data_IF_901939778649
#
_entry.id   IF_901939778649
#
_cell.length_a   1.000
_cell.length_b   1.000
_cell.length_c   1.000
_cell.angle_alpha   90.00
_cell.angle_beta   90.00
_cell.angle_gamma   90.00
#
_symmetry.space_group_name_H-M   'P 1'
#
loop_
_entity.id
_entity.type
_entity.pdbx_description
1 polymer ?
#
# COMPACT_ATOMS: atom_id res chain seq x y z
N UNK A 1 6.35 33.34 -6.54
CA UNK A 1 5.41 32.20 -7.34
C UNK A 1 5.60 31.16 -6.50
N UNK A 2 5.19 30.71 -6.43
CA UNK A 2 5.14 28.91 -5.31
C UNK A 2 5.40 27.81 -6.52
N UNK A 3 6.79 27.13 -5.97
CA UNK A 3 7.42 26.21 -7.20
C UNK A 3 7.19 24.72 -6.70
N UNK A 4 6.55 23.97 -7.54
CA UNK A 4 6.32 22.99 -7.44
C UNK A 4 6.80 22.24 -7.99
N UNK A 5 7.72 20.71 -7.33
CA UNK A 5 8.52 19.83 -7.97
C UNK A 5 7.34 19.12 -8.23
N UNK A 6 7.02 18.17 -9.47
CA UNK A 6 6.50 16.70 -9.24
C UNK A 6 7.80 16.16 -9.72
N UNK A 7 7.67 14.54 -8.93
CA UNK A 7 8.99 13.25 -8.96
C UNK A 7 7.97 12.44 -8.86
N UNK A 8 7.81 11.78 -9.95
CA UNK A 8 6.88 10.60 -10.19
C UNK A 8 7.61 9.49 -11.15
N UNK A 9 8.71 9.06 -10.99
CA UNK A 9 9.42 8.43 -11.43
C UNK A 9 8.98 6.98 -11.51
N UNK A 10 8.22 6.34 -11.16
CA UNK A 10 7.35 5.12 -11.16
C UNK A 10 5.98 4.63 -11.91
N UNK A 11 5.48 5.85 -12.23
CA UNK A 11 4.63 6.00 -12.97
C UNK A 11 4.32 6.18 -14.34
N UNK A 12 3.64 5.29 -14.98
CA UNK A 12 4.17 5.78 -16.51
C UNK A 12 3.80 7.27 -17.16
N UNK A 13 4.58 7.57 -18.22
CA UNK A 13 4.80 8.48 -18.92
C UNK A 13 3.40 9.48 -19.22
N UNK A 14 2.65 8.82 -19.25
CA UNK A 14 1.16 9.54 -19.60
C UNK A 14 0.89 10.29 -18.04
N UNK A 15 0.68 9.33 -16.93
CA UNK A 15 0.06 9.84 -16.01
C UNK A 15 0.60 11.14 -15.40
N UNK A 16 2.10 10.70 -15.20
CA UNK A 16 3.07 11.95 -14.91
C UNK A 16 2.76 13.06 -15.59
N UNK A 17 2.40 13.38 -17.13
CA UNK A 17 2.08 14.10 -17.49
C UNK A 17 0.53 15.02 -17.46
N UNK A 18 -0.10 13.79 -16.75
CA UNK A 18 -2.00 14.47 -16.65
C UNK A 18 -1.79 15.34 -15.23
N UNK A 19 -0.77 14.52 -14.29
CA UNK A 19 -0.42 15.45 -13.41
C UNK A 19 0.10 16.75 -13.35
N UNK A 20 0.75 17.40 -14.26
CA UNK A 20 1.63 18.31 -14.11
C UNK A 20 0.22 19.14 -15.22
N UNK A 21 -0.27 19.31 -16.18
CA UNK A 21 -1.34 19.48 -16.83
C UNK A 21 -2.60 19.68 -15.97
N UNK A 22 -2.96 19.04 -14.88
CA UNK A 22 -3.87 19.39 -14.03
C UNK A 22 -3.34 20.47 -13.16
N UNK A 23 -1.75 20.39 -13.36
CA UNK A 23 -1.97 21.42 -12.09
C UNK A 23 -1.52 22.49 -12.72
N UNK A 24 -0.89 22.38 -13.58
CA UNK A 24 -0.69 23.96 -14.63
C UNK A 24 -2.14 24.66 -15.13
N UNK A 25 -2.95 23.97 -15.40
CA UNK A 25 -4.10 24.40 -15.31
C UNK A 25 -5.10 25.01 -14.53
N UNK A 26 -5.11 24.60 -13.54
CA UNK A 26 -6.21 25.13 -12.08
C UNK A 26 -5.31 26.02 -11.21
N UNK A 27 -4.06 25.84 -11.66
CA UNK A 27 -3.18 27.17 -10.74
C UNK A 27 -2.37 27.73 -11.32
N UNK A 28 -2.55 28.39 -12.29
CA UNK A 28 -1.50 29.44 -13.22
C UNK A 28 -0.74 30.48 -12.76
N UNK A 29 -1.04 30.29 -11.18
CA UNK A 29 -0.03 31.30 -10.65
C UNK A 29 1.05 30.89 -9.73
N UNK A 30 1.42 29.37 -10.41
CA UNK A 30 2.14 28.46 -9.71
C UNK A 30 3.32 27.84 -10.75
N UNK A 31 4.37 27.69 -10.64
CA UNK A 31 5.31 27.41 -11.06
C UNK A 31 5.79 25.87 -11.10
N UNK A 32 5.67 24.90 -12.18
CA UNK A 32 5.82 23.48 -12.28
C UNK A 32 7.30 22.86 -12.98
N UNK A 33 7.88 22.22 -12.51
CA UNK A 33 9.20 21.84 -12.49
C UNK A 33 8.74 20.53 -12.42
N UNK A 34 9.35 19.49 -13.85
CA UNK A 34 8.97 17.76 -13.54
C UNK A 34 10.38 17.11 -13.31
N UNK A 35 10.59 16.54 -12.73
CA UNK A 35 11.90 15.46 -12.51
C UNK A 35 11.17 13.74 -13.18
N UNK A 36 11.65 13.45 -13.91
CA UNK A 36 11.47 11.42 -14.09
C UNK A 36 12.48 10.98 -13.55
N UNK A 37 13.68 11.19 -13.41
CA UNK A 37 14.92 10.42 -13.11
C UNK A 37 15.43 11.46 -11.16
N UNK A 38 16.10 10.62 -10.67
CA UNK A 38 16.80 11.07 -9.64
C UNK A 38 17.98 12.33 -9.56
N UNK A 39 18.68 12.60 -11.45
CA UNK A 39 19.83 13.59 -11.81
C UNK A 39 18.63 14.35 -12.13
N UNK A 40 17.65 14.46 -12.48
CA UNK A 40 16.62 15.58 -12.97
C UNK A 40 16.23 16.61 -11.75
N UNK A 41 16.16 16.17 -10.61
CA UNK A 41 15.66 16.81 -9.17
C UNK A 41 16.86 17.67 -8.88
N UNK A 42 18.32 17.87 -9.02
CA UNK A 42 19.04 19.00 -8.58
C UNK A 42 18.73 20.28 -9.01
N UNK A 43 18.38 20.47 -10.29
CA UNK A 43 18.35 21.91 -10.83
C UNK A 43 16.89 22.64 -9.71
N UNK A 44 15.48 21.72 -9.37
CA UNK A 44 14.71 22.08 -8.90
C UNK A 44 14.44 22.01 -7.15
N UNK A 45 15.39 20.83 -6.90
CA UNK A 45 14.75 20.52 -5.49
C UNK A 45 15.12 21.47 -4.44
N UNK A 46 16.08 22.86 -4.15
CA UNK A 46 16.86 23.51 -3.86
C UNK A 46 15.71 24.44 -3.16
N UNK A 47 15.18 24.96 -4.70
CA UNK A 47 14.10 25.90 -4.71
C UNK A 47 12.55 25.43 -4.70
N UNK A 48 12.05 24.21 -4.49
CA UNK A 48 11.07 23.74 -4.92
C UNK A 48 10.34 23.86 -3.12
N UNK A 49 9.04 24.53 -3.19
CA UNK A 49 8.33 24.78 -1.76
C UNK A 49 7.21 23.82 -1.75
N UNK A 50 6.88 23.24 -2.86
CA UNK A 50 5.93 21.75 -2.75
C UNK A 50 6.73 20.91 -3.46
N UNK A 51 7.00 19.58 -2.98
CA UNK A 51 7.43 18.24 -3.55
C UNK A 51 5.79 17.37 -3.78
N UNK A 52 5.41 17.22 -4.85
CA UNK A 52 4.31 16.22 -5.32
C UNK A 52 5.04 14.82 -5.41
N UNK A 53 4.77 14.04 -4.59
CA UNK A 53 5.41 12.10 -4.97
C UNK A 53 4.58 11.39 -4.54
N UNK A 54 5.20 9.87 -4.34
CA UNK A 54 5.14 8.86 -3.59
C UNK A 54 5.88 8.72 -2.42
N UNK A 55 5.69 8.23 -1.20
CA UNK A 55 6.74 7.88 -0.55
C UNK A 55 7.81 6.49 -0.95
N UNK A 56 7.38 5.84 -1.51
CA UNK A 56 7.97 4.61 -2.64
C UNK A 56 8.51 5.14 -3.38
N UNK A 57 8.25 6.10 -4.14
CA UNK A 57 9.23 7.14 -5.00
C UNK A 57 11.10 7.33 -4.70
N UNK A 58 10.41 8.04 -3.82
CA UNK A 58 12.35 8.23 -2.82
C UNK A 58 12.78 7.37 -2.38
N UNK A 59 12.11 6.21 -2.05
CA UNK A 59 12.91 4.95 -1.57
C UNK A 59 13.96 5.29 -0.34
N UNK A 60 15.33 4.38 -0.73
CA UNK A 60 16.48 4.48 -0.31
C UNK A 60 17.45 5.94 -0.60
N UNK A 61 16.68 6.72 -1.74
CA UNK A 61 17.31 8.21 -1.55
C UNK A 61 16.36 9.10 -1.02
N UNK A 62 15.85 9.06 -0.24
CA UNK A 62 14.34 10.22 0.71
C UNK A 62 15.25 10.94 1.80
N UNK A 63 16.53 10.79 2.44
CA UNK A 63 17.04 11.18 3.00
C UNK A 63 18.11 12.27 2.47
N UNK A 64 18.64 11.87 1.32
CA UNK A 64 19.26 12.54 0.33
C UNK A 64 18.54 13.27 -0.63
N UNK A 65 17.58 13.23 -0.74
CA UNK A 65 16.22 14.29 -1.67
C UNK A 65 15.60 15.68 -0.75
N UNK A 66 15.16 14.83 0.25
CA UNK A 66 14.46 15.99 1.44
C UNK A 66 15.41 16.85 1.69
N UNK A 67 17.26 15.90 2.34
CA UNK A 67 17.77 16.98 2.80
C UNK A 67 18.41 17.95 1.73
N UNK A 68 17.94 17.94 0.79
CA UNK A 68 18.82 19.13 -0.26
C UNK A 68 17.17 19.93 -0.60
N UNK A 69 16.24 19.89 -0.03
CA UNK A 69 15.28 21.02 -0.25
C UNK A 69 15.22 21.80 0.48
N UNK A 70 16.03 22.91 0.44
CA UNK A 70 16.26 23.92 1.22
C UNK A 70 15.11 24.90 1.56
N UNK A 71 14.22 25.09 0.68
CA UNK A 71 12.99 25.53 0.82
C UNK A 71 11.26 25.05 0.92
N UNK A 72 11.51 23.79 0.83
CA UNK A 72 10.70 22.84 1.23
C UNK A 72 9.73 23.20 2.52
N UNK A 73 8.60 23.50 2.22
CA UNK A 73 7.53 23.85 3.03
C UNK A 73 5.99 22.51 3.06
N UNK A 74 6.10 22.07 1.75
CA UNK A 74 4.85 20.80 2.16
C UNK A 74 5.32 19.85 1.17
N UNK A 75 5.44 18.34 1.66
CA UNK A 75 5.24 17.20 0.67
C UNK A 75 4.18 17.05 0.39
N UNK A 76 3.32 17.03 -0.47
CA UNK A 76 2.16 16.08 -0.71
C UNK A 76 2.85 14.24 -1.94
N UNK A 77 2.47 13.69 -0.95
CA UNK A 77 2.19 12.17 -1.01
C UNK A 77 0.99 12.11 -1.62
N UNK A 78 1.09 11.52 -2.73
CA UNK A 78 0.14 11.04 -3.65
C UNK A 78 -0.80 9.64 -3.39
N UNK A 79 -0.30 8.85 -2.17
CA UNK A 79 -0.54 7.95 -1.49
C UNK A 79 -1.23 7.88 -0.24
N UNK A 80 -1.34 7.11 0.28
CA UNK A 80 -2.18 6.19 1.63
C UNK A 80 -0.46 6.37 3.01
N UNK A 81 0.07 5.91 2.30
CA UNK A 81 1.98 5.69 3.13
C UNK A 81 2.65 6.40 2.85
N UNK A 82 3.24 6.90 4.03
CA UNK A 82 4.51 8.39 3.92
C UNK A 82 5.60 7.90 4.52
N UNK A 83 5.71 6.67 4.22
CA UNK A 83 7.11 5.82 5.02
C UNK A 83 7.90 6.45 3.63
N UNK A 84 9.15 6.46 4.21
CA UNK A 84 10.08 7.61 3.27
C UNK A 84 9.69 9.02 3.21
N UNK A 85 8.98 9.62 4.13
CA UNK A 85 8.68 10.70 4.14
C UNK A 85 8.76 11.59 5.30
N UNK A 86 7.68 10.50 6.11
CA UNK A 86 7.81 11.22 7.89
C UNK A 86 8.90 10.77 9.12
N UNK A 87 9.22 9.77 8.39
CA UNK A 87 10.29 8.77 9.00
C UNK A 87 11.68 8.97 8.55
N UNK A 88 11.89 10.21 7.89
CA UNK A 88 13.36 10.81 7.33
C UNK A 88 13.50 11.88 8.20
N UNK A 89 14.64 11.35 8.82
CA UNK A 89 15.50 12.96 9.54
C UNK A 89 15.79 14.04 8.87
N UNK A 90 16.67 14.03 7.32
CA UNK A 90 17.06 14.90 6.67
C UNK A 90 15.52 16.06 6.44
N UNK A 91 13.84 15.14 6.53
CA UNK A 91 12.87 16.42 6.27
C UNK A 91 12.64 17.54 7.01
N UNK A 92 12.72 18.83 6.83
CA UNK A 92 12.69 19.98 7.54
C UNK A 92 11.24 20.09 8.20
N UNK A 93 11.73 20.37 9.57
CA UNK A 93 10.93 20.68 10.84
C UNK A 93 9.32 21.57 9.95
N UNK A 94 9.99 22.73 9.01
CA UNK A 94 8.93 23.30 9.04
C UNK A 94 8.03 22.89 7.63
N UNK A 95 8.83 21.80 7.17
CA UNK A 95 7.53 21.00 6.51
C UNK A 95 6.06 20.11 6.62
N UNK A 96 5.11 20.84 6.46
CA UNK A 96 3.93 19.81 6.44
C UNK A 96 3.80 18.62 5.46
N UNK A 97 3.19 18.20 5.95
CA UNK A 97 3.19 16.63 5.13
C UNK A 97 1.90 16.16 5.02
N UNK A 98 0.74 15.96 3.79
CA UNK A 98 -0.44 15.73 3.65
C UNK A 98 -0.24 13.68 2.66
N UNK A 99 -1.65 13.45 2.60
CA UNK A 99 -1.72 12.27 2.03
C UNK A 99 -3.05 12.02 1.14
N UNK A 100 -2.98 10.63 0.87
CA UNK A 100 -4.50 10.52 0.16
C UNK A 100 -5.74 9.39 0.98
N UNK A 101 -5.38 9.86 2.09
CA UNK A 101 -5.91 8.71 3.38
C UNK A 101 -7.54 8.93 2.67
N UNK A 102 -8.53 7.74 3.15
CA UNK A 102 -9.68 7.29 2.60
C UNK A 102 -9.85 7.20 1.00
N UNK A 103 -9.42 6.76 0.25
CA UNK A 103 -9.33 7.23 -1.11
C UNK A 103 -8.81 5.85 -1.82
N UNK A 104 -8.41 4.79 -0.92
CA UNK A 104 -8.28 3.37 -1.35
C UNK A 104 -9.19 2.23 -1.52
N UNK A 105 -9.94 2.68 -0.18
CA UNK A 105 -11.49 1.93 -0.07
C UNK A 105 -11.42 0.97 -1.00
N UNK A 106 -11.91 1.25 -2.25
CA UNK A 106 -12.46 0.16 -3.52
C UNK A 106 -11.19 -0.54 -3.68
N UNK A 107 -10.23 -0.01 -4.23
CA UNK A 107 -9.16 -0.35 -5.38
C UNK A 107 -8.71 -1.42 -4.45
N UNK A 108 -8.23 -1.78 -2.76
CA UNK A 108 -7.71 -2.65 -2.04
C UNK A 108 -8.57 -3.78 -1.45
N UNK A 109 -9.43 -3.52 -1.83
CA UNK A 109 -11.14 -3.99 -1.37
C UNK A 109 -10.85 -5.12 -2.72
N UNK A 110 -10.83 -4.68 -4.07
CA UNK A 110 -10.96 -5.68 -5.20
C UNK A 110 -9.31 -6.28 -5.33
N UNK A 111 -8.39 -5.33 -5.01
CA UNK A 111 -7.14 -6.24 -5.37
C UNK A 111 -7.10 -7.47 -3.90
N UNK A 112 -7.66 -7.44 -2.27
CA UNK A 112 -7.61 -8.16 -1.41
C UNK A 112 -8.98 -9.72 -1.92
N UNK A 113 -9.93 -9.01 -2.86
CA UNK A 113 -10.53 -10.26 -2.89
C UNK A 113 -10.08 -10.82 -4.72
N UNK A 114 -9.55 -10.58 -5.30
CA UNK A 114 -9.42 -11.03 -6.75
C UNK A 114 -7.82 -11.99 -5.89
N UNK A 115 -6.94 -11.28 -4.91
CA UNK A 115 -5.82 -12.16 -4.56
C UNK A 115 -6.42 -13.37 -3.84
N UNK A 116 -7.58 -13.61 -2.42
CA UNK A 116 -7.93 -14.59 -2.30
C UNK A 116 -8.84 -15.66 -3.31
N UNK A 117 -9.63 -14.97 -4.13
CA UNK A 117 -10.52 -15.70 -5.63
C UNK A 117 -9.16 -16.37 -6.10
N UNK A 118 -8.03 -15.94 -6.57
CA UNK A 118 -7.09 -16.34 -7.56
C UNK A 118 -5.92 -17.22 -6.81
N UNK A 119 -5.79 -17.21 -5.67
CA UNK A 119 -5.57 -18.27 -4.52
C UNK A 119 -6.47 -19.72 -4.07
N UNK A 120 -7.60 -19.40 -4.32
CA UNK A 120 -8.65 -20.40 -3.63
C UNK A 120 -8.97 -20.84 -4.73
N UNK A 121 -8.73 -20.40 -5.99
CA UNK A 121 -9.37 -21.12 -7.58
C UNK A 121 -7.89 -21.68 -8.25
N UNK A 122 -6.32 -21.41 -7.55
CA UNK A 122 -5.31 -22.02 -7.69
C UNK A 122 -5.20 -21.55 -9.28
N UNK A 123 -4.81 -20.09 -9.76
CA UNK A 123 -5.05 -19.27 -10.57
C UNK A 123 -3.70 -19.71 -11.09
N UNK A 124 -2.49 -19.47 -10.88
CA UNK A 124 -1.17 -19.59 -11.14
C UNK A 124 -0.61 -21.22 -11.55
N UNK A 125 -1.53 -22.15 -11.07
CA UNK A 125 -1.62 -23.54 -12.26
C UNK A 125 -2.40 -23.40 -12.97
N UNK A 126 -3.37 -22.61 -12.97
CA UNK A 126 -4.31 -22.68 -14.13
C UNK A 126 -3.37 -21.42 -15.55
N UNK A 127 -2.98 -20.57 -15.45
CA UNK A 127 -1.87 -19.68 -16.03
C UNK A 127 -1.13 -21.23 -16.87
N UNK A 128 -0.11 -21.46 -15.78
CA UNK A 128 0.93 -22.65 -15.92
C UNK A 128 0.18 -23.45 -17.12
N UNK A 129 -0.89 -24.10 -16.54
CA UNK A 129 -1.46 -24.71 -17.47
C UNK A 129 -1.79 -24.92 -18.90
N UNK A 130 -2.45 -23.21 -18.98
CA UNK A 130 -2.38 -22.35 -20.11
C UNK A 130 -1.15 -22.62 -21.16
N UNK A 131 -0.34 -22.20 -20.55
CA UNK A 131 1.10 -21.75 -21.26
C UNK A 131 1.59 -23.06 -21.85
N UNK A 132 1.63 -24.04 -20.82
CA UNK A 132 1.83 -25.89 -21.73
C UNK A 132 1.06 -26.50 -22.68
N UNK A 133 -0.52 -25.91 -22.90
CA UNK A 133 -1.16 -26.19 -23.28
C UNK A 133 -2.26 -27.40 -22.52
N UNK A 134 -1.54 -27.52 -21.52
CA UNK A 134 -1.93 -29.04 -20.57
C UNK A 134 -3.65 -28.56 -19.79
N UNK A 135 -4.55 -29.50 -20.63
CA UNK A 135 -6.11 -29.73 -20.10
C UNK A 135 -5.54 -30.53 -18.86
N UNK A 136 -5.95 -29.70 -17.81
CA UNK A 136 -6.23 -30.48 -16.15
C UNK A 136 -7.41 -30.10 -15.79
N UNK A 137 -8.34 -31.04 -15.36
CA UNK A 137 -9.38 -31.04 -14.43
C UNK A 137 -9.01 -31.56 -12.71
N UNK A 138 -9.13 -29.88 -11.81
CA UNK A 138 -9.31 -30.34 -10.44
C UNK A 138 -9.96 -29.69 -9.42
N UNK A 139 -10.00 -29.87 -8.44
CA UNK A 139 -11.30 -29.18 -7.45
C UNK A 139 -10.79 -28.15 -6.92
N UNK A 140 -11.39 -26.92 -7.11
CA UNK A 140 -10.86 -26.10 -6.51
C UNK A 140 -11.63 -25.70 -5.51
N UNK A 141 -10.93 -24.46 -4.56
CA UNK A 141 -11.55 -23.84 -3.37
C UNK A 141 -12.40 -23.07 -3.25
N UNK A 142 -13.42 -23.01 -2.31
CA UNK A 142 -14.39 -21.75 -2.39
C UNK A 142 -13.88 -20.87 -1.24
N UNK A 143 -14.46 -19.71 -1.10
CA UNK A 143 -14.08 -18.91 0.18
C UNK A 143 -15.07 -18.55 0.81
N UNK A 144 -16.39 -19.04 -0.23
CA UNK A 144 -17.90 -18.91 0.99
C UNK A 144 -17.62 -19.80 2.18
N UNK A 145 -18.31 -19.27 3.26
CA UNK A 145 -17.90 -20.24 4.17
C UNK A 145 -16.62 -20.70 4.96
N UNK A 146 -15.90 -19.75 4.13
CA UNK A 146 -14.53 -19.61 4.81
C UNK A 146 -14.06 -18.28 5.55
N UNK A 147 -13.07 -18.40 7.09
CA UNK A 147 -12.99 -17.17 7.91
C UNK A 147 -11.76 -16.86 6.77
N UNK A 148 -12.00 -15.12 7.11
CA UNK A 148 -11.44 -14.29 5.94
C UNK A 148 -10.49 -13.19 7.71
N UNK A 149 -9.60 -13.41 8.17
CA UNK A 149 -8.93 -12.50 9.01
C UNK A 149 -8.24 -10.87 8.65
N UNK A 150 -8.56 -9.84 9.22
CA UNK A 150 -8.83 -8.51 8.27
C UNK A 150 -7.65 -7.60 9.46
N UNK A 151 -6.32 -7.81 8.79
CA UNK A 151 -5.22 -7.26 10.14
C UNK A 151 -4.70 -5.79 9.81
N UNK A 152 -5.26 -4.66 10.79
CA UNK A 152 -5.72 -3.17 10.03
C UNK A 152 -6.95 -2.68 9.56
N UNK A 153 -7.91 -2.48 10.71
CA UNK A 153 -9.35 -1.97 10.71
C UNK A 153 -9.43 -0.93 10.79
N UNK A 154 -9.06 0.10 9.35
CA UNK A 154 -9.10 1.61 8.95
C UNK A 154 -9.97 1.66 7.66
N UNK A 155 -10.01 2.60 6.67
CA UNK A 155 -11.13 2.96 5.83
C UNK A 155 -11.13 2.02 5.08
N UNK A 156 -9.66 0.88 4.80
CA UNK A 156 -9.87 0.02 3.63
C UNK A 156 -10.93 -1.03 4.13
N UNK A 157 -10.50 -1.18 5.25
CA UNK A 157 -11.28 -2.37 6.08
C UNK A 157 -12.81 -2.60 6.25
N UNK A 158 -13.19 -0.94 6.17
CA UNK A 158 -14.30 -0.83 6.13
C UNK A 158 -15.34 -1.04 5.37
N UNK A 159 -14.58 -1.21 3.78
CA UNK A 159 -14.66 -1.57 2.46
C UNK A 159 -15.04 -2.85 2.22
N UNK A 160 -13.62 -3.31 2.54
CA UNK A 160 -13.53 -4.94 2.36
C UNK A 160 -14.30 -6.16 3.32
N UNK A 161 -14.45 -5.57 4.96
CA UNK A 161 -15.47 -6.26 5.93
C UNK A 161 -16.59 -6.58 5.36
N UNK A 162 -17.68 -5.53 4.66
CA UNK A 162 -18.18 -6.08 4.26
C UNK A 162 -18.97 -6.88 2.87
N UNK A 163 -17.74 -6.34 1.86
CA UNK A 163 -17.90 -6.99 0.75
C UNK A 163 -17.24 -8.91 0.78
N UNK A 164 -16.24 -8.91 1.83
CA UNK A 164 -16.43 -10.24 2.43
C UNK A 164 -17.63 -11.17 2.82
N UNK A 165 -18.42 -10.00 3.46
CA UNK A 165 -19.54 -11.55 4.34
C UNK A 165 -20.66 -10.96 3.11
N UNK A 166 -20.83 -10.06 1.78
CA UNK A 166 -21.21 -10.28 0.52
C UNK A 166 -21.24 -11.41 0.37
N UNK A 167 -19.81 -12.18 -0.26
CA UNK A 167 -19.19 -13.27 -0.65
C UNK A 167 -19.40 -14.39 0.01
N UNK A 168 -20.25 -14.81 1.56
CA UNK A 168 -20.32 -15.77 2.09
C UNK A 168 -19.11 -15.77 3.38
N UNK A 169 -17.99 -15.02 3.73
CA UNK A 169 -17.18 -15.40 4.42
C UNK A 169 -17.49 -15.11 5.66
N UNK A 170 -17.13 -15.23 6.44
CA UNK A 170 -16.75 -15.60 7.88
C UNK A 170 -15.64 -14.03 8.55
N UNK A 171 -15.82 -12.75 8.99
CA UNK A 171 -14.87 -11.51 9.36
C UNK A 171 -14.34 -11.28 10.45
N UNK A 172 -13.10 -11.49 10.69
CA UNK A 172 -12.66 -11.48 12.06
C UNK A 172 -11.85 -10.29 11.90
N UNK A 173 -11.53 -9.35 12.75
CA UNK A 173 -11.00 -8.10 12.53
C UNK A 173 -9.60 -7.65 13.91
N UNK A 174 -8.52 -8.09 12.85
CA UNK A 174 -7.41 -7.58 13.94
C UNK A 174 -7.07 -6.29 14.52
N UNK A 175 -7.26 -5.52 15.52
CA UNK A 175 -6.79 -4.23 15.16
C UNK A 175 -6.06 -3.81 16.92
N UNK A 176 -5.20 -2.72 16.82
CA UNK A 176 -4.82 -2.21 18.15
C UNK A 176 -6.27 -1.47 18.92
N UNK A 177 -7.83 -1.54 18.12
CA UNK A 177 -8.24 -0.56 18.38
C UNK A 177 -9.90 -1.49 18.60
N UNK A 178 -10.55 -1.50 19.90
CA UNK A 178 -11.54 -1.94 19.99
C UNK A 178 -12.69 -1.55 19.42
N UNK A 179 -12.77 -0.87 18.25
CA UNK A 179 -13.91 -0.60 17.34
C UNK A 179 -14.40 -1.90 16.42
N UNK A 180 -15.71 -2.11 16.65
CA UNK A 180 -16.05 -2.50 15.90
C UNK A 180 -17.12 -2.17 14.66
N UNK A 181 -16.33 -1.96 13.20
CA UNK A 181 -17.01 -1.17 12.27
C UNK A 181 -18.04 -2.11 11.71
N UNK A 182 -19.21 -2.04 10.62
CA UNK A 182 -19.83 -2.95 10.23
C UNK A 182 -19.80 -4.06 9.18
N UNK A 183 -19.66 -5.30 9.20
CA UNK A 183 -19.06 -5.94 8.17
C UNK A 183 -17.80 -6.95 8.85
N UNK A 184 -17.91 -7.07 10.38
CA UNK A 184 -17.07 -7.54 11.25
C UNK A 184 -18.01 -8.62 12.24
N UNK A 185 -17.75 -9.99 12.13
CA UNK A 185 -18.29 -10.85 13.34
C UNK A 185 -17.41 -10.49 14.28
N UNK A 186 -16.43 -10.15 14.63
CA UNK A 186 -15.31 -10.56 15.85
C UNK A 186 -14.72 -9.28 15.24
N UNK A 187 -14.61 -8.56 16.81
CA UNK A 187 -12.97 -7.79 16.64
C UNK A 187 -12.36 -8.33 17.58
N UNK A 188 -10.68 -8.77 17.36
CA UNK A 188 -9.47 -8.94 18.31
C UNK A 188 -8.38 -8.19 18.44
N UNK A 189 -7.87 -7.93 19.85
CA UNK A 189 -6.82 -7.04 19.80
C UNK A 189 -5.39 -8.15 19.20
N UNK A 190 -4.73 -6.80 18.41
CA UNK A 190 -3.70 -7.10 17.53
C UNK A 190 -2.54 -8.60 18.32
N UNK A 191 -2.97 -8.31 19.83
CA UNK A 191 -1.41 -8.41 20.59
C UNK A 191 -1.75 -10.26 21.04
N UNK A 192 -3.23 -10.44 20.55
CA UNK A 192 -3.95 -11.92 20.62
C UNK A 192 -3.74 -12.43 19.22
N UNK A 193 -3.29 -11.74 18.32
CA UNK A 193 -2.92 -12.30 16.81
C UNK A 193 -2.64 -14.21 16.82
N UNK A 194 -1.51 -14.42 17.44
CA UNK A 194 -0.87 -15.60 17.47
C UNK A 194 -2.06 -16.67 18.28
N UNK A 195 -3.35 -16.08 19.08
CA UNK A 195 -4.56 -16.77 19.62
C UNK A 195 -5.38 -17.38 18.69
N UNK A 196 -5.39 -16.31 17.62
CA UNK A 196 -6.56 -16.52 16.19
C UNK A 196 -6.06 -16.92 15.04
N UNK A 197 -4.64 -17.16 14.80
CA UNK A 197 -4.22 -16.84 13.39
C UNK A 197 -4.48 -18.34 13.12
N UNK A 198 -4.85 -19.34 13.83
CA UNK A 198 -5.01 -20.94 13.75
C UNK A 198 -6.82 -20.95 13.41
N UNK A 199 -7.57 -19.67 13.38
CA UNK A 199 -8.84 -20.36 13.41
C UNK A 199 -9.30 -19.70 11.43
N UNK A 200 -8.19 -19.01 10.66
CA UNK A 200 -8.28 -18.22 9.75
C UNK A 200 -8.12 -18.99 8.37
N UNK A 201 -9.00 -18.56 7.20
CA UNK A 201 -8.69 -19.27 5.92
C UNK A 201 -7.60 -18.33 4.81
N UNK A 202 -8.35 -17.27 5.14
CA UNK A 202 -7.73 -15.94 4.46
C UNK A 202 -6.74 -15.03 5.57
N UNK A 203 -5.95 -15.05 5.62
CA UNK A 203 -4.91 -13.24 6.40
C UNK A 203 -4.84 -12.16 5.46
N UNK A 204 -5.60 -11.21 5.75
CA UNK A 204 -5.66 -10.34 4.83
C UNK A 204 -4.46 -8.97 5.65
N UNK A 205 -3.74 -8.59 5.38
CA UNK A 205 -2.75 -7.73 5.99
C UNK A 205 -3.19 -6.06 5.42
N UNK A 206 -3.73 -5.08 5.91
CA UNK A 206 -3.53 -3.81 5.74
C UNK A 206 -3.24 -3.13 7.25
N UNK A 207 -2.88 -3.25 7.66
CA UNK A 207 -1.97 -2.91 8.62
C UNK A 207 -1.31 -2.00 8.63
N UNK A 208 -0.30 -0.58 8.94
CA UNK A 208 0.93 0.29 8.73
C UNK A 208 1.88 -0.53 9.40
N UNK A 209 2.89 -0.73 8.54
CA UNK A 209 4.48 -0.79 9.21
C UNK A 209 5.08 -0.05 10.13
N UNK A 210 4.85 -0.46 11.09
CA UNK A 210 5.61 0.56 12.46
C UNK A 210 6.41 -0.39 13.01
N UNK A 211 7.15 0.07 14.58
CA UNK A 211 8.01 -0.60 15.55
C UNK A 211 7.15 -1.93 15.76
N UNK A 212 5.89 -1.74 16.14
CA UNK A 212 5.08 -2.53 16.97
C UNK A 212 4.22 -3.40 15.74
N UNK A 213 4.54 -3.44 14.31
CA UNK A 213 3.77 -4.19 13.51
C UNK A 213 5.02 -4.45 12.16
N UNK A 214 6.21 -4.39 12.81
CA UNK A 214 7.69 -5.07 12.39
C UNK A 214 7.48 -6.26 12.77
N UNK A 215 7.52 -7.27 11.86
CA UNK A 215 7.51 -8.76 11.86
C UNK A 215 6.46 -9.32 12.75
N UNK A 216 5.71 -8.41 12.76
CA UNK A 216 4.72 -8.90 13.38
C UNK A 216 4.01 -10.97 13.66
N UNK A 217 4.49 -10.55 12.10
CA UNK A 217 3.23 -11.94 11.69
C UNK A 217 5.00 -12.88 11.41
N UNK A 218 5.55 -13.44 12.30
CA UNK A 218 7.10 -13.77 12.24
C UNK A 218 6.76 -15.91 11.94
N UNK A 219 7.61 -16.06 12.24
CA UNK A 219 7.20 -17.88 12.07
C UNK A 219 6.80 -18.33 12.93
N UNK A 220 6.72 -18.12 14.28
CA UNK A 220 5.70 -18.79 15.20
C UNK A 220 4.14 -17.94 15.15
N UNK A 221 4.09 -17.10 14.87
CA UNK A 221 2.48 -16.80 13.79
C UNK A 221 2.38 -17.65 12.48
N UNK A 222 3.33 -18.15 11.85
CA UNK A 222 3.03 -18.73 10.23
C UNK A 222 2.96 -20.37 10.57
N UNK A 223 3.38 -20.93 11.82
CA UNK A 223 3.69 -21.95 12.15
C UNK A 223 1.70 -22.45 12.89
N UNK A 224 1.03 -21.59 13.32
CA UNK A 224 0.13 -21.73 13.75
C UNK A 224 -1.51 -21.27 12.69
N UNK A 225 -0.48 -21.24 11.35
CA UNK A 225 -1.80 -20.77 10.76
C UNK A 225 -2.34 -22.27 10.07
N UNK A 226 -3.52 -22.77 9.53
CA UNK A 226 -3.89 -23.47 8.88
C UNK A 226 -2.95 -24.41 7.81
N UNK A 227 -2.69 -25.10 7.33
CA UNK A 227 -1.59 -25.73 6.18
C UNK A 227 -2.32 -25.18 4.99
N UNK A 228 -3.86 -25.26 5.00
CA UNK A 228 -5.00 -24.83 3.89
C UNK A 228 -4.82 -23.30 3.97
N UNK A 229 -4.60 -22.44 4.80
CA UNK A 229 -4.23 -21.20 4.65
C UNK A 229 -3.83 -20.41 3.84
N UNK A 230 -4.25 -18.97 2.96
CA UNK A 230 -3.65 -18.00 2.27
C UNK A 230 -3.21 -17.20 3.24
N UNK A 231 -1.70 -16.36 3.05
CA UNK A 231 -1.97 -14.98 3.32
C UNK A 231 -1.54 -14.26 2.37
N UNK A 232 -2.07 -12.82 2.43
CA UNK A 232 -2.25 -11.62 1.32
C UNK A 232 -1.97 -10.51 2.37
N UNK A 233 -0.57 -10.45 1.66
CA UNK A 233 0.31 -8.82 1.92
C UNK A 233 -0.18 -7.35 0.88
N UNK A 234 -0.76 -6.55 1.53
CA UNK A 234 -1.37 -5.49 -0.10
C UNK A 234 -0.82 -4.39 1.47
N UNK A 235 -0.05 -4.36 2.63
CA UNK A 235 0.09 -3.37 3.46
C UNK A 235 1.72 -3.24 3.07
N UNK A 236 2.31 -3.49 3.80
CA UNK A 236 4.18 -3.55 3.53
C UNK A 236 4.66 -4.43 3.93
N UNK A 237 6.16 -5.07 2.87
CA UNK A 237 6.78 -6.22 3.43
C UNK A 237 7.21 -6.25 4.70
N UNK A 238 7.61 -5.39 5.25
CA UNK A 238 8.32 -5.75 6.40
C UNK A 238 7.57 -5.73 7.77
N UNK A 239 6.04 -5.87 7.64
CA UNK A 239 5.16 -6.66 8.51
C UNK A 239 5.19 -7.97 8.49
N UNK A 240 5.74 -8.80 7.39
CA UNK A 240 6.06 -10.16 7.77
C UNK A 240 7.74 -10.16 7.86
N UNK A 241 7.79 -11.12 8.56
CA UNK A 241 9.03 -11.84 7.99
C UNK A 241 9.41 -12.49 7.43
N UNK A 242 9.98 -12.39 6.05
CA UNK A 242 10.14 -12.26 4.83
C UNK A 242 11.15 -13.71 4.64
N UNK A 243 12.18 -13.64 5.46
CA UNK A 243 12.84 -15.11 5.35
C UNK A 243 11.99 -16.86 5.79
N UNK A 244 11.16 -16.04 6.90
CA UNK A 244 10.12 -16.95 7.45
C UNK A 244 8.85 -17.45 6.89
N UNK A 245 8.59 -16.60 5.98
CA UNK A 245 7.61 -16.37 5.14
C UNK A 245 8.02 -17.66 3.82
N UNK A 246 9.33 -17.36 3.44
CA UNK A 246 10.01 -18.26 2.85
C UNK A 246 9.95 -19.53 2.84
N UNK A 247 10.53 -19.96 4.43
CA UNK A 247 10.54 -21.22 4.68
C UNK A 247 9.05 -21.41 4.74
N UNK A 248 8.07 -20.97 5.30
CA UNK A 248 6.85 -21.63 5.21
C UNK A 248 5.70 -21.88 4.43
N UNK A 249 6.15 -21.09 2.96
CA UNK A 249 5.91 -21.71 1.60
C UNK A 249 6.16 -22.54 1.15
N UNK A 250 7.92 -22.89 0.78
CA UNK A 250 8.30 -23.76 0.33
C UNK A 250 8.16 -25.27 1.56
N UNK A 251 7.88 -25.34 2.69
CA UNK A 251 7.54 -26.34 3.38
C UNK A 251 5.72 -26.65 3.37
N UNK A 252 5.17 -25.98 2.81
CA UNK A 252 3.85 -25.90 2.47
C UNK A 252 2.73 -26.04 3.84
N UNK A 253 3.88 -25.05 4.67
CA UNK A 253 3.12 -25.00 6.64
C UNK A 253 1.94 -24.05 5.94
N UNK A 254 2.06 -23.23 5.29
CA UNK A 254 0.98 -22.95 4.61
C UNK A 254 0.46 -23.14 3.22
N UNK A 255 -1.00 -22.77 2.32
CA UNK A 255 -0.97 -23.21 1.00
C UNK A 255 -0.63 -22.05 0.06
N UNK A 256 -0.26 -20.87 0.22
CA UNK A 256 0.35 -19.76 -0.57
C UNK A 256 0.30 -18.63 -0.07
N UNK A 257 0.84 -17.81 -0.99
CA UNK A 257 0.34 -16.55 -0.68
C UNK A 257 0.12 -15.52 -1.45
N UNK A 258 -0.31 -14.20 -1.57
CA UNK A 258 -0.58 -13.26 -2.80
C UNK A 258 0.10 -12.02 -2.10
N UNK A 259 1.15 -10.97 -2.62
CA UNK A 259 2.34 -10.39 -2.15
C UNK A 259 2.35 -9.47 -3.18
N UNK A 260 2.02 -8.46 -2.58
CA UNK A 260 1.91 -7.09 -3.30
C UNK A 260 2.91 -5.75 -3.14
N UNK A 261 3.40 -6.27 -2.14
CA UNK A 261 4.48 -5.27 -0.89
C UNK A 261 5.83 -5.92 -0.59
N UNK A 262 7.00 -6.06 -0.79
CA UNK A 262 8.08 -6.76 0.10
C UNK A 262 8.66 -5.76 0.71
N UNK A 263 10.17 -6.41 1.32
CA UNK A 263 10.51 -5.66 2.28
C UNK A 263 11.97 -4.83 1.40
N UNK A 264 12.00 -5.25 -0.01
CA UNK A 264 13.04 -4.39 -0.97
C UNK A 264 12.25 -4.25 -2.21
N UNK A 265 12.05 -3.09 -2.34
CA UNK A 265 11.20 -2.76 -3.60
C UNK A 265 12.25 -1.82 -4.76
N UNK A 266 12.04 -2.06 -5.80
CA UNK A 266 11.98 -3.39 -6.87
C UNK A 266 12.06 -4.77 -6.02
N UNK A 267 11.36 -5.75 -6.35
CA UNK A 267 11.88 -6.94 -5.69
C UNK A 267 13.18 -7.09 -6.76
N UNK A 268 14.18 -7.64 -5.82
CA UNK A 268 15.08 -8.35 -6.88
C UNK A 268 14.98 -9.60 -7.84
N UNK A 269 15.26 -9.51 -8.78
CA UNK A 269 15.01 -10.13 -10.39
C UNK A 269 15.59 -11.79 -9.50
N UNK A 270 16.50 -12.13 -8.72
CA UNK A 270 17.24 -13.46 -8.21
C UNK A 270 15.94 -13.75 -7.09
N UNK A 271 15.11 -12.75 -6.57
CA UNK A 271 14.46 -13.14 -5.50
C UNK A 271 13.62 -14.28 -5.73
N UNK A 272 13.63 -15.82 -4.47
CA UNK A 272 13.18 -16.71 -4.20
C UNK A 272 11.51 -16.82 -4.59
N UNK A 273 11.04 -15.57 -4.54
CA UNK A 273 9.09 -15.66 -4.59
C UNK A 273 9.16 -15.71 -6.34
N UNK A 274 9.63 -15.32 -7.10
CA UNK A 274 9.41 -15.27 -8.40
C UNK A 274 9.53 -16.89 -8.73
N UNK A 275 9.61 -17.69 -8.17
CA UNK A 275 9.72 -19.19 -8.51
C UNK A 275 8.82 -19.98 -7.73
N UNK A 276 8.13 -19.47 -7.35
CA UNK A 276 7.10 -20.21 -6.15
C UNK A 276 6.04 -20.27 -7.07
N UNK A 277 5.13 -21.49 -7.03
CA UNK A 277 4.02 -22.46 -7.74
C UNK A 277 2.72 -21.86 -6.71
N UNK A 278 3.10 -21.66 -5.70
CA UNK A 278 2.23 -21.23 -4.72
C UNK A 278 1.83 -19.69 -4.07
N UNK A 279 2.99 -18.74 -4.85
CA UNK A 279 2.55 -17.69 -4.88
C UNK A 279 2.14 -16.58 -5.97
N UNK A 280 1.50 -15.95 -5.73
CA UNK A 280 0.64 -14.50 -6.76
C UNK A 280 2.11 -12.90 -6.36
N UNK A 281 2.14 -12.22 -7.54
CA UNK A 281 3.00 -11.82 -6.85
C UNK A 281 2.57 -10.38 -8.19
N UNK A 282 2.36 -8.93 -7.38
CA UNK A 282 2.11 -7.96 -7.81
C UNK A 282 3.11 -6.47 -7.31
N UNK A 283 3.22 -5.87 -8.28
CA UNK A 283 4.46 -4.62 -7.80
C UNK A 283 3.94 -3.43 -7.54
N UNK A 284 3.28 -3.77 -5.72
CA UNK A 284 2.97 -2.07 -5.14
C UNK A 284 1.99 -1.44 -6.05
N UNK A 285 1.02 -2.13 -6.55
CA UNK A 285 -0.15 -1.95 -7.31
C UNK A 285 -1.77 -2.02 -6.97
N UNK A 286 -1.78 -2.56 -5.46
CA UNK A 286 -3.11 -2.99 -4.85
C UNK A 286 -4.15 -1.77 -4.92
N UNK A 287 -3.33 -0.36 -4.91
CA UNK A 287 -4.41 0.79 -4.64
C UNK A 287 -4.28 1.43 -6.41
N UNK A 288 -3.16 0.90 -6.85
CA UNK A 288 -3.15 1.65 -8.22
C UNK A 288 -4.12 1.16 -9.47
N UNK A 289 -4.37 2.45 -10.23
CA UNK A 289 -5.80 1.57 -11.08
C UNK A 289 -5.41 2.98 -12.31
N UNK A 290 -6.30 2.24 -13.57
CA UNK A 290 -5.64 3.59 -14.94
C UNK A 290 -6.70 4.77 -14.53
N UNK A 291 -7.67 4.79 -13.45
CA UNK A 291 -8.32 6.10 -13.18
C UNK A 291 -8.09 6.78 -11.77
N UNK A 292 -6.37 6.63 -11.55
CA UNK A 292 -5.72 6.82 -9.97
C UNK A 292 -5.98 8.18 -10.04
N UNK A 293 -4.99 9.16 -11.38
CA UNK A 293 -4.97 10.50 -11.44
C UNK A 293 -6.48 11.16 -11.25
N UNK A 294 -7.40 10.85 -11.66
CA UNK A 294 -9.04 11.38 -11.27
C UNK A 294 -9.44 11.21 -10.07
N UNK A 295 -9.36 10.35 -9.44
CA UNK A 295 -9.62 9.84 -8.03
C UNK A 295 -8.62 11.20 -7.21
N UNK A 296 -7.49 11.14 -7.20
CA UNK A 296 -6.69 11.88 -6.47
C UNK A 296 -6.96 13.60 -6.90
N UNK A 297 -7.07 13.62 -7.89
CA UNK A 297 -7.34 15.44 -8.44
C UNK A 297 -8.35 16.13 -7.74
N UNK A 298 -9.05 15.79 -7.15
CA UNK A 298 -10.25 16.63 -6.21
C UNK A 298 -9.54 17.05 -5.05
N UNK A 299 -8.75 16.41 -4.18
CA UNK A 299 -8.06 16.08 -2.99
C UNK A 299 -7.00 16.95 -2.87
N UNK A 300 -6.11 16.77 -4.23
CA UNK A 300 -4.66 17.91 -4.77
C UNK A 300 -5.74 19.02 -5.13
N UNK A 301 -6.57 19.08 -5.88
CA UNK A 301 -6.92 20.75 -5.80
C UNK A 301 -7.74 21.18 -4.28
N UNK A 302 -8.38 20.52 -3.82
CA UNK A 302 -8.51 21.41 -2.38
C UNK A 302 -7.68 21.85 -1.41
N UNK A 303 -6.71 21.10 -1.33
CA UNK A 303 -5.19 21.01 -0.69
C UNK A 303 -4.39 22.25 -1.22
N UNK A 304 -4.42 21.98 -3.24
CA UNK A 304 -3.46 22.93 -3.18
C UNK A 304 -4.41 24.34 -2.78
N UNK A 305 -5.61 24.42 -2.98
CA UNK A 305 -6.69 25.72 -3.03
C UNK A 305 -6.45 26.46 -1.66
N UNK A 306 -6.14 25.54 -0.51
CA UNK A 306 -6.05 26.18 0.97
C UNK A 306 -4.60 26.27 1.33
N UNK A 307 -3.64 25.78 0.51
CA UNK A 307 -2.41 25.94 0.67
C UNK A 307 -1.77 27.38 -0.02
N UNK A 308 -2.18 27.41 -1.19
CA UNK A 308 -2.11 29.06 -1.65
C UNK A 308 -2.88 30.44 -1.31
N UNK A 309 -4.00 30.04 -0.63
CA UNK A 309 -4.78 30.85 0.40
C UNK A 309 -4.50 31.15 1.82
N UNK A 310 -3.46 30.44 2.01
CA UNK A 310 -2.75 30.25 3.57
C UNK A 310 -3.62 29.54 4.32
N UNK A 311 -4.84 29.08 4.18
CA UNK A 311 -5.62 28.16 4.82
C UNK A 311 -4.91 26.86 5.61
N UNK A 312 -3.96 26.80 6.27
CA UNK A 312 -3.14 25.49 6.32
C UNK A 312 -3.87 24.52 7.08
N UNK A 313 -4.11 25.02 7.76
CA UNK A 313 -5.11 24.76 9.29
C UNK A 313 -6.33 24.01 8.82
N UNK A 314 -6.68 23.92 7.66
CA UNK A 314 -8.19 23.50 6.89
C UNK A 314 -7.29 22.30 5.91
N UNK A 315 -6.69 22.24 6.01
CA UNK A 315 -5.52 20.75 4.90
C UNK A 315 -6.08 19.72 5.51
N UNK A 316 -6.81 19.04 4.65
CA UNK A 316 -6.98 17.40 4.46
C UNK A 316 -5.83 16.47 4.34
N UNK A 317 -6.02 15.77 5.36
CA UNK A 317 -5.36 14.49 5.56
C UNK A 317 -3.41 14.86 5.93
N UNK A 318 -3.51 16.05 7.01
CA UNK A 318 -2.42 16.02 7.38
C UNK A 318 -1.28 15.62 7.97
N UNK A 319 -1.04 14.70 7.88
CA UNK A 319 -0.23 13.64 8.50
C UNK A 319 0.77 14.12 9.64
N UNK A 320 1.57 15.47 8.95
CA UNK A 320 2.74 15.93 10.35
C UNK A 320 2.35 17.48 9.48
N UNK A 321 2.14 17.99 11.04
CA UNK A 321 2.02 19.87 10.89
C UNK A 321 3.45 20.33 10.93
N UNK A 322 3.62 21.57 10.16
CA UNK A 322 4.89 22.23 10.43
C UNK A 322 5.12 22.67 11.43
N UNK A 323 6.49 22.47 12.21
CA UNK A 323 6.42 22.90 13.10
C UNK A 323 7.62 24.43 13.16
N UNK A 324 7.04 25.04 14.39
CA UNK A 324 7.34 26.46 14.03
C UNK A 324 9.27 26.56 14.21
#
# INVERSE_FOLDING_TARGET
MTKVLVYLPMLPPAERGRCCAFLSEHFPSVSIARADKLAELDPHIATAEILVTFGAHLGLDADSILGRGKSLKWVMALGTGVDHITDVPALRSQALVTNMHGMHGVPMTEAAILSMLALAREMPRMLRNQDRHHWERYGARLIAGKTVGIFGIGAIAEVLGPACQALGMKVLGISSSARQPPGFDRIVHRDRLAEVIGELDHFVILTPLTDATRNIVDAAVLARMKPTAFLINLARGGIVDEPALIAALKERKIAGAAIDVFVQEPLPADHPFWSMENVILSPHIGAFNADYMSQVVPLVKENMTRYLAGDIDKMINVVRKAQP
#
